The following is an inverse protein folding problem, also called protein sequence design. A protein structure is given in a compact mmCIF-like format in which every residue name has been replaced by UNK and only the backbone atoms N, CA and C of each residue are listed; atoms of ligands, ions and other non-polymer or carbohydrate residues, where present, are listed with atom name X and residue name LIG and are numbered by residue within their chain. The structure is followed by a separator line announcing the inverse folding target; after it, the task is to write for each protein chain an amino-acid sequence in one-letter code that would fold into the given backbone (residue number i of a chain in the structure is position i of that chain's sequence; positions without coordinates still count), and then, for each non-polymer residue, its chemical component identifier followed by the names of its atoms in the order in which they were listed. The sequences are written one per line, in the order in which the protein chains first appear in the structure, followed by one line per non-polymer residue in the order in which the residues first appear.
data_IF_810226193844
#
_entry.id   IF_810226193844
#
_cell.length_a   1.000
_cell.length_b   1.000
_cell.length_c   1.000
_cell.angle_alpha   90.00
_cell.angle_beta   90.00
_cell.angle_gamma   90.00
#
_symmetry.space_group_name_H-M   'P 1'
#
loop_
_entity.id
_entity.type
_entity.pdbx_description
1 polymer ?
#
# COMPACT_ATOMS: atom_id res chain seq x y z
N UNK A 1 1.84 11.77 21.70
CA UNK A 1 2.09 11.26 23.39
C UNK A 1 1.38 9.92 22.64
N UNK A 2 2.02 8.72 22.36
CA UNK A 2 1.44 7.77 22.05
C UNK A 2 1.39 6.92 23.22
N UNK A 3 0.31 6.58 23.80
CA UNK A 3 -0.03 5.87 24.73
C UNK A 3 0.73 4.23 24.67
N UNK A 4 1.75 4.21 25.73
CA UNK A 4 2.92 2.32 25.74
C UNK A 4 2.59 1.22 26.05
N UNK A 5 0.44 1.17 25.54
CA UNK A 5 -0.12 0.45 25.47
C UNK A 5 -0.01 -0.19 23.89
N UNK A 6 0.38 -1.67 23.75
CA UNK A 6 -0.14 -2.08 22.36
C UNK A 6 -1.42 -2.14 22.11
N UNK A 7 -1.67 -1.87 20.89
CA UNK A 7 -3.50 -1.64 20.56
C UNK A 7 -2.93 -2.68 19.41
N UNK A 8 -4.42 -4.38 19.44
CA UNK A 8 -4.43 -4.59 18.61
C UNK A 8 -5.37 -3.90 17.41
N UNK A 9 -4.64 -3.69 16.28
CA UNK A 9 -5.14 -3.65 14.74
C UNK A 9 -5.58 -4.55 13.76
N UNK A 10 -6.73 -4.28 13.64
CA UNK A 10 -7.01 -5.06 11.87
C UNK A 10 -7.10 -4.13 11.06
N UNK A 11 -6.34 -4.48 9.65
CA UNK A 11 -6.12 -4.43 8.48
C UNK A 11 -6.92 -5.10 7.61
N UNK A 12 -8.05 -4.57 6.84
CA UNK A 12 -8.21 -5.31 5.66
C UNK A 12 -8.10 -4.29 4.46
N UNK A 13 -7.37 -4.68 3.76
CA UNK A 13 -6.86 -4.95 1.88
C UNK A 13 -8.08 -4.71 0.98
N UNK A 14 -8.16 -4.15 0.19
CA UNK A 14 -9.07 -4.93 -1.05
C UNK A 14 -8.08 -3.65 -2.27
N UNK A 15 -7.41 -5.07 -3.05
CA UNK A 15 -6.89 -4.43 -4.17
C UNK A 15 -7.11 -4.80 -5.68
N UNK A 16 -7.27 -4.30 -6.25
CA UNK A 16 -7.43 -4.19 -7.88
C UNK A 16 -5.64 -3.69 -8.70
N UNK A 17 -5.77 -3.99 -9.57
CA UNK A 17 -3.87 -4.22 -10.66
C UNK A 17 -3.51 -2.76 -10.54
N UNK A 18 -4.09 -1.28 -10.01
CA UNK A 18 -3.59 -0.42 -9.65
C UNK A 18 -4.15 0.34 -8.91
N UNK A 19 -5.08 0.10 -7.93
CA UNK A 19 -5.73 0.60 -6.62
C UNK A 19 -5.54 -0.30 -5.36
N UNK A 20 -5.31 0.45 -4.71
CA UNK A 20 -5.46 -0.51 -3.05
C UNK A 20 -6.56 0.37 -1.95
N UNK A 21 -7.45 0.34 -1.35
CA UNK A 21 -8.17 0.22 -0.50
C UNK A 21 -7.42 -0.46 1.00
N UNK A 22 -7.05 0.77 1.95
CA UNK A 22 -6.95 0.07 3.10
C UNK A 22 -7.98 0.34 4.02
N UNK A 23 -8.71 -0.43 5.14
CA UNK A 23 -9.28 -0.24 6.33
C UNK A 23 -8.60 -0.87 7.61
N UNK A 24 -7.90 0.14 8.29
CA UNK A 24 -7.75 -0.29 10.04
C UNK A 24 -8.61 0.39 10.46
N UNK A 25 -8.46 -0.80 11.04
CA UNK A 25 -9.70 -0.67 12.61
C UNK A 25 -9.06 -1.14 13.88
N UNK A 26 -9.14 0.07 15.11
CA UNK A 26 -8.31 -0.18 16.11
C UNK A 26 -9.71 0.75 17.86
N UNK A 27 -9.09 0.90 18.81
CA UNK A 27 -9.61 0.85 19.54
C UNK A 27 -9.99 2.60 19.44
N UNK A 28 -9.33 3.58 18.63
CA UNK A 28 -9.10 4.77 18.38
C UNK A 28 -10.25 4.94 17.05
N UNK A 29 -10.73 3.97 16.51
CA UNK A 29 -11.35 4.18 15.79
C UNK A 29 -11.18 3.76 13.89
N UNK A 30 -11.82 4.21 12.94
CA UNK A 30 -11.52 3.39 11.46
C UNK A 30 -10.88 4.85 10.94
N UNK A 31 -9.54 4.11 10.51
CA UNK A 31 -8.65 4.83 9.06
C UNK A 31 -8.62 4.02 7.87
N UNK A 32 -9.16 4.50 6.99
CA UNK A 32 -8.95 4.24 5.69
C UNK A 32 -7.94 4.86 5.04
N UNK A 33 -7.17 4.29 3.79
CA UNK A 33 -6.63 4.74 2.89
C UNK A 33 -7.37 4.53 1.15
N UNK A 34 -7.44 5.27 0.13
CA UNK A 34 -7.02 4.87 -0.87
C UNK A 34 -6.54 5.15 -2.06
N UNK A 35 -5.73 4.65 -2.54
CA UNK A 35 -4.59 4.88 -3.26
C UNK A 35 -4.85 4.12 -4.85
N UNK A 36 -4.07 5.37 -5.63
CA UNK A 36 -4.29 4.61 -6.92
C UNK A 36 -2.79 4.86 -7.24
N UNK A 37 -2.22 4.13 -8.18
CA UNK A 37 -0.93 4.08 -8.79
C UNK A 37 -1.37 4.09 -10.35
N UNK A 38 -1.03 5.36 -10.81
CA UNK A 38 -1.66 5.61 -11.97
C UNK A 38 -0.31 5.54 -12.86
N UNK A 39 -0.35 4.01 -14.14
CA UNK A 39 1.39 3.99 -14.71
C UNK A 39 1.31 5.44 -15.98
N UNK A 40 2.41 6.25 -16.02
CA UNK A 40 2.80 7.44 -16.84
C UNK A 40 3.51 6.90 -17.58
N UNK A 41 4.14 5.45 -17.22
CA UNK A 41 5.25 5.04 -18.17
C UNK A 41 5.70 3.39 -17.97
N UNK A 42 6.79 2.51 -18.31
CA UNK A 42 7.13 1.60 -17.81
C UNK A 42 7.77 1.55 -16.41
N UNK A 43 8.44 2.32 -16.38
CA UNK A 43 9.29 2.96 -14.84
C UNK A 43 8.85 4.16 -14.14
N UNK A 44 7.68 4.66 -14.31
CA UNK A 44 7.46 5.70 -13.43
C UNK A 44 5.45 5.92 -13.28
N UNK A 45 5.03 5.98 -11.86
CA UNK A 45 3.88 6.26 -11.85
C UNK A 45 3.46 7.15 -10.78
N UNK A 46 2.06 7.97 -11.01
CA UNK A 46 1.48 9.06 -10.37
C UNK A 46 0.84 8.58 -9.30
N UNK A 47 0.83 8.58 -8.06
CA UNK A 47 0.41 7.92 -6.99
C UNK A 47 -0.66 9.27 -6.26
N UNK A 48 -2.10 9.08 -6.37
CA UNK A 48 -2.94 9.97 -5.54
C UNK A 48 -3.23 8.86 -4.57
N UNK A 49 -3.52 9.67 -3.65
CA UNK A 49 -3.71 8.94 -1.62
C UNK A 49 -4.49 10.06 -1.66
N UNK A 50 -5.69 9.24 -1.25
CA UNK A 50 -6.91 9.66 -0.20
C UNK A 50 -7.00 9.18 0.96
N UNK A 51 -7.33 9.82 2.22
CA UNK A 51 -7.36 9.39 3.53
C UNK A 51 -8.74 10.17 4.13
N UNK A 52 -9.17 9.07 4.76
CA UNK A 52 -10.81 9.03 5.79
C UNK A 52 -10.47 8.64 7.20
N UNK A 53 -10.93 9.38 7.91
CA UNK A 53 -11.00 9.17 9.34
C UNK A 53 -12.05 8.89 10.11
N UNK A 54 -12.95 8.21 11.04
CA UNK A 54 -13.96 8.55 11.85
C UNK A 54 -13.88 9.25 13.33
N UNK A 55 -12.93 9.42 13.04
CA UNK A 55 -11.85 9.83 14.86
C UNK A 55 -11.18 11.39 14.23
N UNK A 56 -10.91 12.03 15.23
CA UNK A 56 -10.13 13.40 15.74
C UNK A 56 -10.95 14.23 14.40
N UNK A 57 -11.70 14.58 14.37
CA UNK A 57 -12.78 15.11 13.00
C UNK A 57 -12.54 16.79 13.33
N UNK A 58 -11.90 16.99 13.80
CA UNK A 58 -11.31 18.70 13.94
C UNK A 58 -10.32 18.92 12.65
N UNK A 59 -11.07 19.80 11.92
CA UNK A 59 -10.42 20.09 10.42
C UNK A 59 -8.91 20.81 10.75
N UNK A 60 -8.86 21.61 12.09
CA UNK A 60 -7.48 22.03 12.13
C UNK A 60 -6.54 21.07 12.51
N UNK A 61 -6.46 20.15 12.77
CA UNK A 61 -6.34 18.60 12.74
C UNK A 61 -5.52 18.19 11.71
N UNK A 62 -6.26 18.75 10.38
CA UNK A 62 -5.69 17.37 8.89
C UNK A 62 -4.16 18.01 8.62
N UNK A 63 -3.64 19.10 8.33
CA UNK A 63 -2.41 19.25 8.32
C UNK A 63 -1.52 18.49 8.60
N UNK A 64 -1.77 18.17 9.95
CA UNK A 64 -0.72 17.14 11.08
C UNK A 64 -0.70 15.72 10.24
N UNK A 65 -2.02 14.82 10.10
CA UNK A 65 -2.23 13.67 9.17
C UNK A 65 -2.14 13.84 7.80
N UNK A 66 -1.82 15.08 6.64
CA UNK A 66 -1.18 15.08 5.82
C UNK A 66 -0.02 15.26 5.89
N UNK A 67 0.90 15.67 6.93
CA UNK A 67 2.43 16.09 6.95
C UNK A 67 3.25 14.40 7.93
N UNK A 68 2.17 13.74 8.76
CA UNK A 68 2.80 12.72 8.68
C UNK A 68 2.35 11.67 7.44
N UNK A 69 1.75 11.33 6.54
CA UNK A 69 1.53 10.89 5.57
C UNK A 69 2.33 11.13 4.65
N UNK A 70 2.75 12.18 4.56
CA UNK A 70 4.05 13.00 3.61
C UNK A 70 5.65 12.15 4.00
N UNK A 71 5.55 11.76 5.03
CA UNK A 71 6.54 11.42 6.02
C UNK A 71 6.72 9.81 5.73
N UNK A 72 5.71 9.23 5.90
CA UNK A 72 5.38 7.75 5.29
C UNK A 72 5.65 7.46 3.65
N UNK A 73 5.31 8.56 3.06
CA UNK A 73 5.30 8.19 1.56
C UNK A 73 6.90 8.32 1.19
N UNK A 74 7.98 9.41 1.63
CA UNK A 74 9.03 9.63 1.48
C UNK A 74 9.78 8.35 2.40
N UNK A 75 9.36 7.64 3.31
CA UNK A 75 9.73 6.36 3.69
C UNK A 75 9.88 5.15 2.35
N UNK A 76 8.74 5.25 2.08
CA UNK A 76 8.02 4.16 1.16
C UNK A 76 9.01 4.42 -0.25
N UNK A 77 9.18 5.65 -0.79
CA UNK A 77 9.66 5.87 -1.76
C UNK A 77 11.17 5.38 -2.34
N UNK A 78 11.78 5.08 -1.70
CA UNK A 78 13.63 5.10 -1.56
C UNK A 78 13.59 3.39 -1.73
N UNK A 79 12.52 2.62 -0.80
CA UNK A 79 12.39 1.23 -0.91
C UNK A 79 11.94 0.57 -2.41
N UNK A 80 11.12 1.19 -2.75
CA UNK A 80 10.07 1.03 -3.78
C UNK A 80 11.35 0.98 -4.98
N UNK A 81 11.85 2.55 -5.09
CA UNK A 81 12.42 2.67 -6.73
C UNK A 81 13.81 2.33 -6.38
N UNK A 82 14.10 1.33 -5.53
CA UNK A 82 15.07 0.60 -5.47
C UNK A 82 15.48 -1.01 -5.74
N UNK A 83 14.03 -1.45 -5.85
CA UNK A 83 13.80 -2.24 -6.13
C UNK A 83 14.19 -3.04 -7.72
N UNK A 84 15.02 -4.38 -7.39
CA UNK A 84 15.70 -4.78 -8.67
C UNK A 84 15.06 -6.34 -8.66
N UNK A 85 14.98 -6.42 -10.20
CA UNK A 85 15.20 -5.67 -11.30
C UNK A 85 14.15 -4.87 -11.49
N UNK A 86 14.15 -3.65 -12.37
CA UNK A 86 13.20 -1.87 -12.39
C UNK A 86 12.25 -2.25 -12.90
N UNK A 87 12.28 -3.22 -13.98
CA UNK A 87 10.84 -3.73 -14.43
C UNK A 87 10.67 -5.12 -13.59
N UNK A 88 10.03 -5.60 -13.30
CA UNK A 88 9.21 -6.79 -12.87
C UNK A 88 9.12 -7.59 -14.20
N UNK A 89 10.54 -7.83 -14.60
CA UNK A 89 10.36 -8.62 -16.43
C UNK A 89 9.35 -9.67 -15.93
N UNK A 90 8.53 -10.31 -16.69
CA UNK A 90 7.98 -12.09 -16.42
C UNK A 90 8.92 -12.97 -15.19
N UNK A 91 8.42 -12.37 -14.04
CA UNK A 91 9.17 -13.20 -12.87
C UNK A 91 7.81 -14.07 -13.28
N UNK A 92 7.69 -14.90 -13.82
CA UNK A 92 6.84 -16.11 -12.88
C UNK A 92 6.84 -16.59 -11.27
N UNK A 93 5.41 -16.03 -10.88
CA UNK A 93 5.98 -16.58 -9.22
C UNK A 93 7.54 -17.39 -8.81
N UNK A 94 7.48 -18.81 -9.78
CA UNK A 94 8.82 -19.51 -9.69
C UNK A 94 10.28 -18.34 -9.32
N UNK A 95 10.38 -17.32 -9.25
CA UNK A 95 11.45 -16.39 -9.49
C UNK A 95 11.82 -15.83 -8.00
N UNK A 96 10.96 -15.59 -7.50
CA UNK A 96 10.81 -14.55 -6.25
C UNK A 96 10.99 -15.51 -4.95
N UNK A 97 12.03 -15.26 -3.76
CA UNK A 97 12.09 -15.64 -2.88
C UNK A 97 10.94 -15.23 -2.07
N UNK A 98 9.46 -15.93 -1.48
CA UNK A 98 8.58 -15.64 -0.78
C UNK A 98 8.84 -15.96 0.76
N UNK A 99 8.28 -14.98 1.71
CA UNK A 99 8.79 -15.19 2.83
C UNK A 99 6.89 -15.91 3.26
N UNK A 100 6.73 -17.02 3.80
CA UNK A 100 5.64 -17.31 4.07
C UNK A 100 5.61 -17.14 5.95
N UNK A 101 4.35 -16.50 6.38
CA UNK A 101 2.90 -16.38 5.92
C UNK A 101 2.67 -14.44 5.31
N UNK A 102 4.34 -13.87 5.70
CA UNK A 102 3.82 -12.43 5.24
C UNK A 102 3.52 -12.57 3.93
N UNK A 103 4.32 -12.97 3.04
CA UNK A 103 4.45 -12.58 1.26
C UNK A 103 2.78 -13.83 0.18
N UNK A 104 2.30 -14.21 1.57
CA UNK A 104 0.69 -14.56 0.80
C UNK A 104 0.22 -13.75 0.24
N UNK A 105 -0.75 -12.45 0.65
CA UNK A 105 -1.38 -11.65 -0.10
C UNK A 105 -0.42 -11.70 -1.70
N UNK A 106 0.77 -11.06 -1.79
CA UNK A 106 1.85 -10.90 -2.78
C UNK A 106 1.45 -11.99 -3.94
N UNK A 107 1.83 -12.88 -3.27
CA UNK A 107 1.55 -14.52 -3.77
C UNK A 107 0.26 -14.56 -4.82
N UNK A 108 -1.01 -14.40 -3.96
CA UNK A 108 -2.20 -14.45 -4.45
C UNK A 108 -2.48 -13.46 -5.75
N UNK A 109 -1.79 -11.84 -5.25
CA UNK A 109 -1.92 -10.83 -6.39
C UNK A 109 -0.97 -11.47 -7.47
N UNK A 110 0.20 -12.34 -7.52
CA UNK A 110 0.85 -12.08 -8.61
C UNK A 110 0.30 -13.17 -9.87
N UNK A 111 -0.34 -14.56 -8.84
CA UNK A 111 -1.38 -15.63 -9.63
C UNK A 111 -2.64 -14.89 -10.21
N UNK A 112 -3.44 -13.91 -9.37
CA UNK A 112 -4.50 -12.79 -10.07
C UNK A 112 -4.26 -12.18 -11.41
N UNK A 113 -2.82 -11.38 -11.46
CA UNK A 113 -2.48 -10.51 -12.56
C UNK A 113 -2.06 -11.72 -13.60
N UNK A 114 -1.34 -13.14 -13.60
CA UNK A 114 -1.31 -13.89 -14.41
C UNK A 114 -2.51 -14.28 -15.19
N UNK A 115 -3.67 -14.70 -14.65
CA UNK A 115 -4.73 -14.98 -14.96
C UNK A 115 -5.52 -13.88 -15.19
N UNK A 116 -4.84 -12.38 -15.17
CA UNK A 116 -6.62 -11.17 -16.25
C UNK A 116 -5.02 -11.11 -17.36
N UNK A 117 -4.36 -11.55 -17.88
CA UNK A 117 -3.60 -11.52 -18.56
C UNK A 117 -2.63 -10.37 -18.72
N UNK A 118 -2.53 -9.91 -17.72
CA UNK A 118 -1.22 -8.67 -17.61
C UNK A 118 -0.18 -8.86 -18.23
N UNK A 119 0.33 -7.63 -18.90
CA UNK A 119 1.83 -8.17 -19.47
C UNK A 119 2.33 -7.66 -18.48
N UNK A 120 3.37 -9.14 -17.81
CA UNK A 120 4.33 -8.94 -17.03
C UNK A 120 5.69 -8.54 -17.53
N UNK A 121 5.96 -6.96 -17.60
CA UNK A 121 7.40 -6.12 -18.60
C UNK A 121 8.63 -6.67 -18.46
#
# INVERSE_FOLDING_TARGET
EGGGELENVTYTNWCTPTTIRLRKEGPAGTYAIYQIMCPLGADRSLVFLQMARDFDLDPERDPSYLKFEDVIQAQDRPVIESQRPWLLPPLSARMTLFVRPADLPLIAFQRWMEELEVPQV
#
